data_IF_505207967674
#
_entry.id   IF_505207967674
#
_cell.length_a   1.000
_cell.length_b   1.000
_cell.length_c   1.000
_cell.angle_alpha   90.00
_cell.angle_beta   90.00
_cell.angle_gamma   90.00
#
_symmetry.space_group_name_H-M   'P 1'
#
loop_
_entity.id
_entity.type
_entity.pdbx_description
1 polymer ?
#
# COMPACT_ATOMS: atom_id res chain seq x y z
N UNK A 1 16.11 -10.70 10.41
CA UNK A 1 16.51 -9.69 10.47
C UNK A 1 15.73 -8.84 9.93
N UNK A 2 15.29 -8.01 11.47
CA UNK A 2 14.38 -7.46 10.88
C UNK A 2 14.45 -6.43 9.89
N UNK A 3 13.31 -6.34 8.76
CA UNK A 3 12.85 -5.21 7.70
C UNK A 3 13.02 -4.20 7.87
N UNK A 4 14.08 -3.06 7.60
CA UNK A 4 13.62 -2.26 7.65
C UNK A 4 12.54 -1.02 6.64
N UNK A 5 11.79 -1.01 6.84
CA UNK A 5 10.82 -0.22 5.65
C UNK A 5 11.71 1.04 5.59
N UNK A 6 12.22 1.62 4.67
CA UNK A 6 12.46 3.05 4.22
C UNK A 6 11.14 3.38 3.28
N UNK A 7 10.18 3.92 3.71
CA UNK A 7 9.27 4.37 3.12
C UNK A 7 9.83 6.51 2.44
N UNK A 8 9.63 6.09 1.33
CA UNK A 8 9.42 7.45 0.85
C UNK A 8 7.79 7.75 1.32
N UNK A 9 8.04 8.75 2.40
CA UNK A 9 6.64 9.54 2.78
C UNK A 9 6.38 11.00 1.81
N UNK A 10 5.86 10.68 0.66
CA UNK A 10 5.88 12.13 -0.01
C UNK A 10 4.73 13.14 1.22
N UNK A 11 5.37 13.41 1.87
CA UNK A 11 4.36 14.90 2.77
C UNK A 11 4.76 15.25 1.80
N UNK A 12 3.69 15.85 0.50
CA UNK A 12 3.40 16.85 0.24
C UNK A 12 2.41 18.01 0.33
N UNK A 13 3.23 18.60 1.35
CA UNK A 13 2.65 20.11 2.19
C UNK A 13 2.72 20.90 0.44
N UNK A 14 1.73 21.00 0.24
CA UNK A 14 1.88 22.25 -0.52
C UNK A 14 1.86 23.71 0.15
N UNK A 15 3.09 24.26 0.05
CA UNK A 15 2.67 25.71 0.57
C UNK A 15 3.33 26.38 -0.51
N UNK A 16 2.37 27.28 -0.62
CA UNK A 16 2.08 28.47 -2.10
C UNK A 16 2.45 29.54 -1.27
N UNK A 17 3.99 30.17 -2.02
CA UNK A 17 4.38 31.49 -1.50
C UNK A 17 4.15 32.22 -2.17
N UNK A 18 3.17 32.80 -2.36
CA UNK A 18 2.74 34.39 -2.92
C UNK A 18 3.90 35.40 -2.26
N UNK A 19 4.98 35.76 -2.96
CA UNK A 19 5.43 36.90 -2.63
C UNK A 19 4.92 38.08 -3.24
N UNK A 20 3.85 38.93 -1.87
CA UNK A 20 3.93 40.60 -1.73
C UNK A 20 3.96 40.76 -0.69
N UNK A 21 4.63 41.63 -0.17
CA UNK A 21 5.50 42.92 1.13
C UNK A 21 3.32 43.66 1.11
N UNK A 22 3.26 43.02 1.81
CA UNK A 22 2.85 44.32 3.40
C UNK A 22 2.38 44.13 4.52
N UNK A 23 2.57 44.55 5.71
CA UNK A 23 2.88 44.98 6.67
C UNK A 23 2.74 43.67 8.21
N UNK A 24 2.75 43.90 9.16
CA UNK A 24 3.43 42.61 10.20
C UNK A 24 1.44 42.57 11.15
N UNK A 25 0.52 42.08 10.05
CA UNK A 25 -0.47 41.80 11.02
C UNK A 25 0.22 40.46 11.84
N UNK A 26 -0.16 40.46 13.20
CA UNK A 26 0.49 39.65 13.75
C UNK A 26 -0.89 38.62 13.83
N UNK A 27 -0.33 37.69 12.95
CA UNK A 27 -1.48 36.72 13.01
C UNK A 27 -0.59 35.73 13.91
N UNK A 28 -1.29 35.55 15.13
CA UNK A 28 -1.28 34.40 16.11
C UNK A 28 -1.16 33.44 15.30
N UNK A 29 -0.27 32.48 14.49
CA UNK A 29 -0.56 31.39 13.65
C UNK A 29 -1.05 30.76 14.64
N UNK A 30 -2.42 29.94 14.84
CA UNK A 30 -3.53 29.46 15.95
C UNK A 30 -2.28 27.61 15.05
N UNK A 31 -1.40 27.39 15.66
CA UNK A 31 -0.93 25.95 15.22
C UNK A 31 -1.66 25.05 16.72
N UNK A 32 -2.47 24.64 15.67
CA UNK A 32 -2.95 23.54 16.66
C UNK A 32 -2.34 23.16 17.59
N UNK A 33 -3.23 22.68 18.91
CA UNK A 33 -2.33 21.91 19.82
C UNK A 33 -2.21 20.20 19.19
N UNK A 34 -1.47 19.79 19.66
CA UNK A 34 -1.11 18.19 19.44
C UNK A 34 -2.71 17.21 19.95
N UNK A 35 -3.27 17.72 20.43
CA UNK A 35 -4.21 17.27 21.01
C UNK A 35 -5.85 17.72 19.43
N UNK A 36 -5.57 18.19 18.49
CA UNK A 36 -6.02 18.71 17.33
C UNK A 36 -5.41 17.99 16.28
N UNK A 37 -4.03 17.30 16.14
CA UNK A 37 -4.07 16.62 15.17
C UNK A 37 -4.68 15.42 14.47
N UNK A 38 -5.61 15.43 13.69
CA UNK A 38 -6.39 14.45 14.06
C UNK A 38 -5.77 14.20 11.82
N UNK A 39 -5.37 12.47 11.99
CA UNK A 39 -5.59 11.53 10.83
C UNK A 39 -6.65 12.11 10.34
N UNK A 40 -6.75 12.59 8.51
CA UNK A 40 -7.77 12.31 7.62
C UNK A 40 -7.43 11.82 7.00
N UNK A 41 -6.48 11.33 6.05
CA UNK A 41 -6.56 10.40 4.78
C UNK A 41 -5.00 10.24 4.52
N UNK A 42 -5.22 8.83 3.92
CA UNK A 42 -3.83 7.84 4.40
C UNK A 42 -3.67 8.08 2.38
N UNK A 43 -2.99 8.75 1.50
CA UNK A 43 -2.26 7.42 0.30
C UNK A 43 -1.10 6.52 0.58
N UNK A 44 -0.83 5.74 0.54
CA UNK A 44 0.06 4.58 0.67
C UNK A 44 0.79 3.79 -0.74
N UNK A 45 1.94 4.33 -1.41
CA UNK A 45 2.50 3.71 -2.81
C UNK A 45 3.48 2.69 -1.98
N UNK A 46 3.68 1.59 -2.51
CA UNK A 46 4.34 0.50 -2.60
C UNK A 46 4.92 -0.30 -3.31
N UNK A 47 5.95 -0.88 -4.17
CA UNK A 47 6.54 -1.71 -4.55
C UNK A 47 5.89 -3.43 -4.89
N UNK A 48 5.96 -4.29 -5.86
CA UNK A 48 5.63 -5.31 -5.71
C UNK A 48 7.34 -5.86 -4.44
N UNK A 49 6.59 -7.24 -4.00
CA UNK A 49 7.54 -7.76 -3.47
C UNK A 49 8.60 -9.32 -3.92
N UNK A 50 9.58 -9.39 -3.22
CA UNK A 50 10.60 -10.42 -3.90
C UNK A 50 9.95 -11.19 -4.70
N UNK A 51 10.77 -11.19 -6.07
CA UNK A 51 10.26 -11.67 -7.20
C UNK A 51 11.55 -12.53 -8.24
N UNK A 52 11.47 -13.38 -8.86
CA UNK A 52 12.11 -13.70 -10.02
C UNK A 52 12.48 -13.17 -10.53
N UNK A 53 13.65 -13.33 -11.46
CA UNK A 53 14.23 -12.27 -12.45
C UNK A 53 13.16 -12.72 -13.96
N UNK A 54 13.50 -11.25 -14.66
CA UNK A 54 12.27 -11.44 -16.37
C UNK A 54 12.64 -12.47 -16.56
N UNK A 55 14.55 -12.98 -16.75
CA UNK A 55 14.59 -13.45 -17.63
C UNK A 55 16.24 -14.21 -17.07
N UNK A 56 17.33 -15.21 -17.52
CA UNK A 56 18.04 -15.47 -17.77
C UNK A 56 18.99 -13.99 -17.42
N UNK A 57 19.77 -13.40 -16.14
CA UNK A 57 20.34 -12.44 -15.36
C UNK A 57 21.69 -12.29 -16.49
N UNK A 58 22.32 -13.40 -16.66
CA UNK A 58 23.54 -13.93 -17.72
C UNK A 58 24.00 -15.01 -18.15
N UNK A 59 24.22 -15.05 -19.45
CA UNK A 59 24.63 -16.29 -20.10
C UNK A 59 24.84 -17.23 -19.54
N UNK A 60 25.67 -17.51 -18.78
CA UNK A 60 25.98 -18.70 -18.15
C UNK A 60 26.00 -19.26 -16.81
N UNK A 61 24.27 -18.39 -16.22
CA UNK A 61 23.55 -18.66 -15.26
C UNK A 61 23.20 -19.93 -15.47
N UNK A 62 23.24 -20.95 -14.50
CA UNK A 62 23.15 -22.46 -14.32
C UNK A 62 21.55 -22.31 -13.58
N UNK A 63 21.15 -20.79 -13.07
CA UNK A 63 19.64 -21.38 -12.81
C UNK A 63 18.98 -20.65 -13.63
N UNK A 64 18.36 -21.43 -14.54
CA UNK A 64 17.02 -21.30 -15.62
C UNK A 64 15.70 -21.20 -14.87
N UNK A 65 14.67 -21.09 -15.69
CA UNK A 65 13.43 -20.86 -15.28
C UNK A 65 13.26 -21.65 -14.14
N UNK A 66 13.32 -23.39 -14.48
CA UNK A 66 13.13 -24.22 -13.66
C UNK A 66 13.51 -24.03 -12.46
N UNK A 67 14.53 -23.18 -11.93
CA UNK A 67 14.37 -22.95 -10.55
C UNK A 67 14.05 -21.93 -9.87
N UNK A 68 12.60 -21.40 -10.58
CA UNK A 68 11.98 -20.50 -10.11
C UNK A 68 10.38 -21.54 -10.26
N UNK A 69 9.65 -21.56 -9.50
CA UNK A 69 8.62 -22.80 -9.16
C UNK A 69 7.42 -21.66 -9.40
N UNK A 70 7.47 -20.84 -10.14
CA UNK A 70 6.12 -19.99 -10.43
C UNK A 70 6.58 -19.30 -12.09
N UNK A 71 7.83 -19.58 -12.11
CA UNK A 71 8.29 -19.19 -13.44
C UNK A 71 9.05 -17.43 -13.51
N UNK A 72 9.91 -16.64 -14.91
CA UNK A 72 9.96 -15.78 -14.98
C UNK A 72 9.11 -14.30 -13.96
N UNK A 73 9.37 -13.33 -13.51
CA UNK A 73 8.97 -12.47 -13.24
C UNK A 73 8.06 -12.34 -12.36
N UNK A 74 7.42 -13.54 -11.49
CA UNK A 74 6.31 -13.94 -10.85
C UNK A 74 6.91 -13.91 -8.95
N UNK A 75 6.44 -13.19 -8.49
CA UNK A 75 6.50 -13.27 -7.42
C UNK A 75 6.82 -14.31 -6.21
N UNK A 76 7.83 -14.16 -5.20
CA UNK A 76 8.33 -15.53 -4.44
C UNK A 76 7.59 -15.70 -3.33
N UNK A 77 7.46 -16.81 -2.61
CA UNK A 77 6.95 -17.01 -1.18
C UNK A 77 7.73 -15.68 -0.28
N UNK A 78 8.78 -15.41 -0.44
CA UNK A 78 9.55 -14.20 0.30
C UNK A 78 8.76 -12.96 -0.09
N UNK A 79 8.51 -12.95 -1.07
CA UNK A 79 7.71 -11.73 -1.32
C UNK A 79 6.26 -11.35 -1.12
N UNK A 80 5.71 -12.42 -1.06
CA UNK A 80 3.82 -13.19 -0.89
C UNK A 80 3.99 -12.44 0.65
N UNK A 81 5.06 -13.08 1.32
CA UNK A 81 4.75 -12.92 3.00
C UNK A 81 5.33 -11.58 3.39
N UNK A 82 6.23 -11.08 2.51
CA UNK A 82 6.60 -9.52 2.62
C UNK A 82 5.65 -8.16 2.41
N UNK A 83 4.55 -8.98 1.77
CA UNK A 83 3.64 -7.71 1.32
C UNK A 83 2.36 -8.27 2.75
N UNK A 84 2.24 -9.55 2.90
CA UNK A 84 1.64 -9.68 4.12
C UNK A 84 1.89 -9.28 5.36
N UNK A 85 3.29 -9.06 5.50
CA UNK A 85 3.57 -8.18 6.82
C UNK A 85 3.18 -7.08 6.72
N UNK A 86 3.78 -6.33 5.12
CA UNK A 86 3.36 -5.15 4.88
C UNK A 86 1.47 -4.84 5.53
N UNK A 87 1.23 -5.44 5.45
CA UNK A 87 -0.85 -5.19 5.16
C UNK A 87 -0.43 -5.08 7.38
N UNK A 88 -0.26 -6.70 7.53
CA UNK A 88 -0.54 -6.60 8.97
C UNK A 88 0.36 -4.97 9.61
N UNK A 89 1.49 -4.71 8.98
CA UNK A 89 2.02 -3.14 9.87
C UNK A 89 0.66 -1.98 9.53
N UNK A 90 0.39 -1.86 8.27
CA UNK A 90 -0.78 -1.52 8.05
C UNK A 90 -2.01 -1.13 8.93
N UNK A 91 -2.53 -2.66 9.28
CA UNK A 91 -3.16 -2.84 10.26
C UNK A 91 -3.72 -2.69 11.82
N UNK A 92 -1.85 -2.57 12.16
CA UNK A 92 -1.80 -2.23 13.69
C UNK A 92 -1.50 -0.86 13.27
N UNK A 93 -0.76 0.16 12.44
CA UNK A 93 -0.64 1.20 12.47
C UNK A 93 -1.73 2.32 12.22
N UNK A 94 -2.98 1.64 11.66
CA UNK A 94 -4.21 2.25 11.69
C UNK A 94 -5.02 2.21 12.01
N UNK A 95 -5.27 0.81 12.48
CA UNK A 95 -6.34 0.31 14.00
C UNK A 95 -7.44 1.32 14.27
N UNK A 96 -6.74 2.33 15.17
CA UNK A 96 -7.68 3.55 15.76
C UNK A 96 -8.50 4.17 14.42
N UNK A 97 -8.33 3.84 12.90
CA UNK A 97 -8.46 4.81 12.24
C UNK A 97 -9.67 3.94 10.92
N UNK A 98 -9.07 2.58 10.86
CA UNK A 98 -9.78 1.58 10.10
C UNK A 98 -10.39 0.10 10.95
N UNK A 99 -11.44 0.15 10.15
CA UNK A 99 -12.04 -1.35 10.66
C UNK A 99 -12.09 -2.21 9.71
N UNK A 100 -13.34 -2.91 9.75
CA UNK A 100 -13.83 -3.93 8.86
C UNK A 100 -13.36 -3.15 7.31
N UNK A 101 -13.02 -3.83 6.42
CA UNK A 101 -13.16 -3.50 4.76
C UNK A 101 -13.96 -2.84 4.34
N UNK A 102 -14.44 -1.22 4.25
CA UNK A 102 -15.87 -0.72 3.61
C UNK A 102 -15.07 -0.14 2.62
N UNK A 103 -15.51 -0.27 0.96
CA UNK A 103 -15.28 -0.13 -0.52
C UNK A 103 -15.76 1.96 -0.23
N UNK A 104 -16.35 1.90 0.57
CA UNK A 104 -16.63 3.81 0.90
C UNK A 104 -15.50 4.46 1.41
N UNK A 105 -15.02 3.67 2.85
CA UNK A 105 -13.54 4.40 3.18
C UNK A 105 -12.53 4.23 2.39
N UNK A 106 -12.31 2.71 1.81
CA UNK A 106 -11.00 2.27 1.21
C UNK A 106 -10.58 1.82 -0.41
N UNK A 107 -10.33 2.58 -1.17
CA UNK A 107 -9.85 2.05 -2.14
C UNK A 107 -8.53 1.36 -2.68
N UNK A 108 -8.23 0.78 -3.09
CA UNK A 108 -7.22 -0.15 -3.62
C UNK A 108 -7.13 -0.03 -4.95
N UNK A 109 -5.58 0.10 -5.73
CA UNK A 109 -5.52 -0.01 -6.79
C UNK A 109 -4.14 -0.44 -7.32
N UNK A 110 -3.98 -1.16 -8.37
CA UNK A 110 -3.04 -2.37 -8.73
C UNK A 110 -2.50 -1.81 -10.08
N UNK A 111 -0.95 -1.99 -10.96
CA UNK A 111 -0.61 -2.22 -11.94
C UNK A 111 -1.71 -3.37 -12.56
N UNK A 112 -1.21 -3.90 -13.85
CA UNK A 112 -2.10 -4.90 -14.13
C UNK A 112 -0.83 -6.08 -14.17
N UNK A 113 0.10 -6.54 -14.07
CA UNK A 113 1.18 -7.23 -13.91
C UNK A 113 1.03 -8.05 -12.75
N UNK A 114 0.96 -9.64 -13.06
CA UNK A 114 0.81 -10.66 -11.90
C UNK A 114 1.16 -10.76 -10.33
N UNK A 115 2.50 -10.77 -10.39
CA UNK A 115 3.29 -9.75 -9.43
C UNK A 115 3.01 -8.40 -8.05
N UNK A 116 2.05 -7.92 -9.30
CA UNK A 116 1.15 -6.39 -8.45
C UNK A 116 0.00 -7.22 -7.90
N UNK A 117 -0.59 -7.70 -8.91
CA UNK A 117 -2.31 -8.63 -8.79
C UNK A 117 -1.97 -9.38 -7.36
N UNK A 118 -0.79 -10.07 -7.37
CA UNK A 118 -0.50 -11.50 -6.29
C UNK A 118 -0.11 -10.08 -4.97
N UNK A 119 0.76 -9.01 -5.06
CA UNK A 119 1.33 -8.40 -3.72
C UNK A 119 0.16 -7.57 -3.09
N UNK A 120 -1.23 -6.95 -4.14
CA UNK A 120 -1.97 -6.69 -3.53
C UNK A 120 -2.88 -7.77 -2.88
N UNK A 121 -3.00 -8.90 -2.84
CA UNK A 121 -4.05 -10.06 -2.83
C UNK A 121 -3.35 -10.29 -1.33
N UNK A 122 -1.98 -10.56 -1.24
CA UNK A 122 -1.01 -10.89 -0.05
C UNK A 122 -1.46 -9.74 1.15
N UNK A 123 -1.18 -8.83 0.26
CA UNK A 123 -1.33 -7.21 1.56
C UNK A 123 -2.93 -6.76 2.23
N UNK A 124 -3.71 -7.55 1.07
CA UNK A 124 -4.91 -7.06 1.50
C UNK A 124 -5.54 -7.73 2.56
N UNK A 125 -5.06 -9.33 2.66
CA UNK A 125 -5.02 -10.34 3.97
C UNK A 125 -4.24 -9.97 5.16
N UNK A 126 -3.32 -9.25 5.31
CA UNK A 126 -2.79 -8.52 6.47
C UNK A 126 -3.26 -7.93 6.73
N UNK A 127 -3.72 -6.45 5.89
CA UNK A 127 -4.65 -5.53 5.99
C UNK A 127 -5.95 -5.47 6.97
N UNK A 128 -6.85 -6.29 6.06
CA UNK A 128 -8.48 -7.16 6.12
C UNK A 128 -8.59 -8.22 6.53
N UNK A 129 -7.73 -8.86 7.82
CA UNK A 129 -7.72 -10.51 8.21
C UNK A 129 -9.62 -10.10 8.54
N UNK A 130 -10.70 -11.07 8.75
CA UNK A 130 -11.93 -11.28 9.00
C UNK A 130 -11.55 -12.08 10.60
N UNK A 131 -11.78 -11.35 11.36
CA UNK A 131 -11.93 -11.28 12.94
C UNK A 131 -13.48 -11.95 13.67
N UNK A 132 -14.23 -11.36 12.87
CA UNK A 132 -15.66 -11.90 13.54
C UNK A 132 -16.24 -12.99 12.75
N UNK A 133 -16.28 -13.93 13.58
CA UNK A 133 -16.50 -15.73 13.15
C UNK A 133 -18.19 -15.35 12.47
N UNK A 134 -19.27 -14.54 12.70
CA UNK A 134 -19.96 -14.64 11.77
C UNK A 134 -20.33 -13.53 10.75
N UNK A 135 -19.12 -13.55 9.81
CA UNK A 135 -18.73 -13.19 8.28
C UNK A 135 -17.67 -13.69 7.69
N UNK A 136 -17.23 -14.67 8.88
CA UNK A 136 -16.13 -15.42 7.86
C UNK A 136 -16.83 -16.63 7.17
N UNK A 137 -16.21 -16.68 5.54
CA UNK A 137 -16.75 -17.56 4.40
C UNK A 137 -16.66 -18.78 4.60
N UNK A 138 -15.46 -19.02 5.22
CA UNK A 138 -14.49 -20.33 4.96
C UNK A 138 -14.40 -20.63 7.03
N UNK A 139 -15.02 -22.00 7.28
CA UNK A 139 -14.26 -22.18 8.67
C UNK A 139 -12.76 -22.23 8.96
N UNK A 140 -12.57 -21.57 9.95
CA UNK A 140 -10.77 -21.70 10.34
C UNK A 140 -9.99 -20.36 9.11
N UNK A 141 -10.94 -19.89 8.08
CA UNK A 141 -10.08 -19.01 8.03
C UNK A 141 -10.27 -17.62 7.80
N UNK A 142 -9.12 -16.65 7.92
CA UNK A 142 -9.41 -15.15 7.95
C UNK A 142 -9.07 -14.41 7.02
N UNK A 143 -9.00 -15.11 5.77
CA UNK A 143 -9.13 -14.62 4.51
C UNK A 143 -9.95 -14.20 4.22
N UNK A 144 -10.45 -13.20 3.13
CA UNK A 144 -11.65 -12.51 2.97
C UNK A 144 -11.00 -12.11 1.13
N UNK A 145 -12.11 -12.01 0.39
CA UNK A 145 -11.87 -12.01 -1.16
C UNK A 145 -12.07 -10.20 -1.07
N UNK A 146 -11.34 -9.46 -1.37
CA UNK A 146 -11.54 -8.33 -1.37
C UNK A 146 -11.12 -7.51 -3.02
N UNK A 147 -12.26 -6.18 -3.22
CA UNK A 147 -12.38 -5.70 -4.81
C UNK A 147 -10.69 -4.75 -4.54
N UNK A 148 -10.27 -5.40 -6.02
CA UNK A 148 -9.34 -4.06 -5.92
C UNK A 148 -9.27 -3.20 -7.89
N UNK A 149 -9.00 -2.03 -7.93
CA UNK A 149 -8.64 -1.81 -9.29
C UNK A 149 -7.42 -2.04 -10.10
N UNK A 150 -7.63 -2.20 -11.13
CA UNK A 150 -6.51 -2.63 -12.23
C UNK A 150 -6.49 -0.75 -12.88
N UNK A 151 -5.56 -0.14 -12.49
CA UNK A 151 -5.52 0.95 -13.79
C UNK A 151 -4.52 0.27 -15.06
N UNK A 152 -5.12 0.73 -15.93
CA UNK A 152 -4.64 0.79 -17.10
C UNK A 152 -3.50 1.60 -17.64
N UNK A 153 -2.06 1.25 -18.35
CA UNK A 153 -1.14 2.44 -18.75
C UNK A 153 -1.18 3.26 -19.22
N UNK A 154 -2.75 3.88 -20.39
CA UNK A 154 -3.61 4.88 -20.89
C UNK A 154 -4.04 5.94 -20.84
N UNK A 155 -4.16 6.31 -19.08
CA UNK A 155 -4.24 7.25 -18.75
C UNK A 155 -2.97 8.10 -18.15
N UNK A 156 -2.10 8.65 -18.48
CA UNK A 156 -1.51 9.54 -18.55
C UNK A 156 -1.02 9.69 -16.78
N UNK A 157 -0.59 8.78 -16.29
CA UNK A 157 -0.14 8.48 -14.52
C UNK A 157 1.66 8.45 -14.44
N UNK A 158 1.98 9.08 -13.81
CA UNK A 158 3.79 8.85 -13.64
C UNK A 158 3.97 7.48 -12.49
N UNK A 159 3.11 6.84 -12.98
CA UNK A 159 2.92 5.12 -12.71
C UNK A 159 3.66 4.55 -13.90
N UNK A 160 4.13 5.09 -14.59
CA UNK A 160 5.19 4.27 -15.32
C UNK A 160 6.43 3.11 -15.40
N UNK A 161 7.02 3.02 -14.55
CA UNK A 161 8.32 2.30 -14.33
C UNK A 161 8.06 1.96 -12.84
N UNK A 162 7.26 1.98 -11.95
CA UNK A 162 7.21 1.16 -10.42
C UNK A 162 5.68 0.91 -10.42
N UNK A 163 6.03 -0.11 -10.53
CA UNK A 163 4.87 -1.87 -10.36
C UNK A 163 4.25 -1.11 -8.86
N UNK A 164 3.78 -0.45 -9.18
CA UNK A 164 2.87 0.30 -7.78
C UNK A 164 1.50 -0.10 -7.45
N UNK A 165 1.44 -0.18 -6.01
CA UNK A 165 -0.09 -0.55 -5.46
C UNK A 165 -0.46 0.56 -4.99
N UNK A 166 -1.11 1.17 -4.92
CA UNK A 166 -1.90 2.37 -4.32
C UNK A 166 -3.38 2.30 -3.40
N UNK A 167 -3.01 2.40 -1.80
CA UNK A 167 -3.79 2.30 -1.02
C UNK A 167 -4.20 3.89 -0.97
N UNK A 168 -6.22 3.84 -0.48
CA UNK A 168 -6.11 5.00 -0.49
C UNK A 168 -7.47 5.37 0.59
N UNK A 169 -7.25 5.91 1.84
CA UNK A 169 -8.19 5.32 2.73
C UNK A 169 -8.66 6.91 3.53
N UNK A 170 -9.93 6.74 3.69
CA UNK A 170 -10.17 8.05 4.71
C UNK A 170 -9.99 7.78 5.89
N UNK A 171 -10.22 8.62 6.90
CA UNK A 171 -9.96 8.52 8.59
C UNK A 171 -11.17 9.24 9.18
N UNK A 172 -12.34 8.37 9.22
CA UNK A 172 -13.69 8.89 8.91
C UNK A 172 -13.66 9.10 11.24
N UNK A 173 -12.71 9.25 11.45
CA UNK A 173 -13.17 10.38 12.99
C UNK A 173 -13.58 8.76 14.01
N UNK A 174 -13.69 7.93 14.32
CA UNK A 174 -14.51 7.08 14.61
C UNK A 174 -13.19 6.51 16.09
N UNK A 175 -13.09 7.55 16.82
CA UNK A 175 -12.18 7.11 18.01
C UNK A 175 -13.06 5.80 18.89
#
# INVERSE_FOLDING_TARGET
MPVRWHFLISLCCFLLSNSALSSPVSTTEIVPSPEQQRLIYVQAVWRHGDRAPHRLPYPNDRNNESAWPRGWSQLTNTGIKQLYELGRYFRKRYNNYIGEFDPNDVRVMTSESDRAIVSAQAMLYGLFPVENANVQWLDGENWQPIPFHIESIERNAPVRTFIILVLIFYCNGRR
#
